data_IF_164553073558
#
_entry.id   IF_164553073558
#
_cell.length_a   1.000
_cell.length_b   1.000
_cell.length_c   1.000
_cell.angle_alpha   90.00
_cell.angle_beta   90.00
_cell.angle_gamma   90.00
#
_symmetry.space_group_name_H-M   'P 1'
#
loop_
_entity.id
_entity.type
_entity.pdbx_description
1 polymer ?
#
# COMPACT_ATOMS: atom_id res chain seq x y z
N UNK A 1 12.25 -22.60 24.13
CA UNK A 1 12.54 -21.61 23.31
C UNK A 1 11.44 -21.11 22.37
N UNK A 2 11.92 -19.94 21.45
CA UNK A 2 11.07 -19.43 20.83
C UNK A 2 10.34 -20.29 19.29
N UNK A 3 8.92 -20.50 19.52
CA UNK A 3 8.22 -21.24 18.45
C UNK A 3 7.74 -20.30 17.54
N UNK A 4 7.68 -21.06 16.06
CA UNK A 4 7.04 -20.39 14.81
C UNK A 4 5.72 -20.90 15.12
N UNK A 5 4.12 -19.87 15.14
CA UNK A 5 2.89 -20.74 15.36
C UNK A 5 2.43 -19.89 13.73
N UNK A 6 1.42 -20.51 13.59
CA UNK A 6 0.33 -20.13 12.66
C UNK A 6 -0.51 -18.34 13.19
N UNK A 7 -0.30 -17.22 12.43
CA UNK A 7 -0.97 -16.12 12.79
C UNK A 7 -2.42 -16.21 13.27
N UNK A 8 -3.42 -17.54 12.38
CA UNK A 8 -4.20 -17.53 12.74
C UNK A 8 -4.84 -17.98 14.22
N UNK A 9 -4.15 -18.63 14.91
CA UNK A 9 -4.11 -18.85 16.21
C UNK A 9 -4.33 -17.98 17.24
N UNK A 10 -4.50 -16.83 16.89
CA UNK A 10 -4.12 -15.79 17.56
C UNK A 10 -5.51 -15.00 17.03
N UNK A 11 -6.08 -14.21 17.80
CA UNK A 11 -6.98 -13.40 17.51
C UNK A 11 -6.56 -11.56 17.06
N UNK A 12 -7.63 -11.24 16.40
CA UNK A 12 -6.96 -9.48 15.50
C UNK A 12 -6.26 -8.35 16.70
N UNK A 13 -6.37 -8.91 18.47
CA UNK A 13 -6.33 -7.92 18.92
C UNK A 13 -5.06 -8.04 19.59
N UNK A 14 -4.57 -9.45 19.71
CA UNK A 14 -3.29 -10.13 19.92
C UNK A 14 -2.25 -9.40 18.53
N UNK A 15 -2.63 -9.91 17.98
CA UNK A 15 -1.89 -9.17 16.50
C UNK A 15 -1.24 -7.96 16.47
N UNK A 16 -2.50 -7.08 16.69
CA UNK A 16 -2.45 -5.52 16.77
C UNK A 16 -1.68 -4.72 17.95
N UNK A 17 -1.74 -5.71 18.97
CA UNK A 17 -0.81 -5.47 20.29
C UNK A 17 0.79 -5.67 20.26
N UNK A 18 0.96 -6.79 19.57
CA UNK A 18 2.67 -7.25 19.01
C UNK A 18 2.88 -5.95 17.82
N UNK A 19 2.12 -5.62 16.91
CA UNK A 19 2.40 -4.54 15.56
C UNK A 19 2.64 -3.05 16.56
N UNK A 20 1.28 -2.66 17.03
CA UNK A 20 1.93 -1.62 17.86
C UNK A 20 2.87 -1.63 18.58
N UNK A 21 3.54 -2.63 19.41
CA UNK A 21 4.68 -2.82 20.00
C UNK A 21 6.26 -2.55 19.12
N UNK A 22 6.00 -3.32 18.42
CA UNK A 22 6.89 -2.98 17.02
C UNK A 22 7.41 -2.14 16.19
N UNK A 23 5.91 -1.81 16.09
CA UNK A 23 6.36 -0.03 15.54
C UNK A 23 6.18 0.76 16.38
N UNK A 24 6.32 1.06 17.64
CA UNK A 24 6.18 1.77 18.19
C UNK A 24 7.24 3.27 18.38
N UNK A 25 8.44 2.97 17.95
CA UNK A 25 9.65 3.60 17.64
C UNK A 25 10.18 3.59 15.71
N UNK A 26 9.15 3.35 15.29
CA UNK A 26 8.94 3.61 14.17
C UNK A 26 9.23 5.48 13.55
N UNK A 27 9.88 5.22 12.47
CA UNK A 27 10.03 6.65 11.77
C UNK A 27 8.77 7.69 11.30
N UNK A 28 8.15 6.83 11.14
CA UNK A 28 6.66 7.52 10.38
C UNK A 28 5.53 6.42 11.79
N UNK A 29 4.81 7.89 12.22
CA UNK A 29 3.27 7.03 13.28
C UNK A 29 2.83 5.90 12.63
N UNK A 30 2.79 4.96 12.81
CA UNK A 30 2.22 3.12 12.55
C UNK A 30 1.30 2.83 13.70
N UNK A 31 0.82 3.43 14.92
CA UNK A 31 -0.22 3.25 15.97
C UNK A 31 -1.47 2.93 14.90
N UNK A 32 -2.29 1.64 15.22
CA UNK A 32 -3.45 1.42 14.96
C UNK A 32 -4.44 1.12 15.80
N UNK A 33 -5.48 1.72 15.60
CA UNK A 33 -6.72 0.74 15.85
C UNK A 33 -7.33 -0.33 15.76
N UNK A 34 -7.92 -1.23 16.21
CA UNK A 34 -8.01 -2.71 16.12
C UNK A 34 -9.15 -2.51 14.57
N UNK A 35 -10.40 -1.52 14.73
CA UNK A 35 -10.77 -1.50 13.61
C UNK A 35 -9.83 -0.94 12.02
N UNK A 36 -8.94 -0.30 12.38
CA UNK A 36 -7.79 0.19 11.23
C UNK A 36 -6.96 -0.93 10.77
N UNK A 37 -7.09 -1.81 12.11
CA UNK A 37 -5.65 -2.86 11.43
C UNK A 37 -6.51 -4.24 10.87
N UNK A 38 -7.77 -3.80 11.25
CA UNK A 38 -8.89 -5.13 10.55
C UNK A 38 -9.47 -4.76 8.58
N UNK A 39 -9.73 -3.21 8.77
CA UNK A 39 -9.24 -2.78 7.80
C UNK A 39 -8.10 -2.55 6.46
N UNK A 40 -6.65 -2.69 7.48
CA UNK A 40 -5.35 -3.06 6.68
C UNK A 40 -5.46 -4.65 6.69
N UNK A 41 -5.92 -5.39 7.41
CA UNK A 41 -5.99 -7.05 6.98
C UNK A 41 -6.58 -7.35 5.68
N UNK A 42 -7.92 -6.78 5.77
CA UNK A 42 -8.64 -6.52 4.56
C UNK A 42 -8.14 -6.43 3.38
N UNK A 43 -7.73 -5.07 3.28
CA UNK A 43 -7.36 -4.26 2.26
C UNK A 43 -6.45 -5.05 1.22
N UNK A 44 -5.22 -5.39 2.28
CA UNK A 44 -3.69 -5.91 1.94
C UNK A 44 -4.44 -7.58 1.43
N UNK A 45 -5.23 -7.96 1.66
CA UNK A 45 -5.67 -9.61 1.28
C UNK A 45 -4.36 -10.14 2.48
N UNK A 46 -4.31 -9.86 3.86
CA UNK A 46 -3.79 -10.71 4.58
C UNK A 46 -4.40 -11.68 4.52
N UNK A 47 -3.57 -13.14 4.51
CA UNK A 47 -4.00 -14.80 4.73
C UNK A 47 -3.01 -15.29 6.09
N UNK A 48 -4.08 -14.89 7.36
CA UNK A 48 -3.48 -15.32 8.45
C UNK A 48 -2.89 -16.79 8.59
N UNK A 49 -3.81 -17.86 8.28
CA UNK A 49 -2.93 -19.23 7.61
C UNK A 49 -1.89 -19.30 7.45
N UNK A 50 -1.25 -18.38 6.46
CA UNK A 50 0.05 -18.25 5.58
C UNK A 50 0.99 -17.28 6.42
N UNK A 51 0.83 -16.64 7.28
CA UNK A 51 1.46 -15.70 8.14
C UNK A 51 1.64 -16.51 9.14
N UNK A 52 3.03 -15.76 10.37
CA UNK A 52 3.38 -16.05 10.89
C UNK A 52 3.82 -15.28 12.30
N UNK A 53 3.97 -16.12 13.28
CA UNK A 53 4.29 -15.28 14.75
C UNK A 53 5.10 -16.04 15.20
N UNK A 54 6.37 -15.14 16.05
CA UNK A 54 7.10 -15.71 16.95
C UNK A 54 6.98 -15.72 18.21
N UNK A 55 6.82 -16.84 19.11
CA UNK A 55 6.29 -17.12 20.20
C UNK A 55 7.43 -17.15 21.28
N UNK A 56 8.04 -16.86 22.50
CA UNK A 56 8.70 -16.63 23.48
C UNK A 56 7.55 -16.72 24.88
N UNK A 57 7.59 -18.21 25.28
CA UNK A 57 6.59 -18.16 26.75
C UNK A 57 5.25 -18.28 25.90
N UNK A 58 4.60 -16.76 26.93
CA UNK A 58 2.98 -16.86 26.28
C UNK A 58 3.27 -15.45 25.72
N UNK A 59 4.29 -14.76 24.95
CA UNK A 59 4.01 -13.70 24.35
C UNK A 59 4.45 -14.09 23.06
N UNK A 60 3.63 -13.29 22.45
CA UNK A 60 4.35 -12.99 20.90
C UNK A 60 4.97 -11.78 20.31
N UNK A 61 6.43 -12.07 19.84
CA UNK A 61 7.30 -11.27 19.78
C UNK A 61 7.94 -10.75 18.89
N UNK A 62 7.43 -11.54 17.55
CA UNK A 62 7.67 -10.72 15.96
C UNK A 62 6.27 -11.48 15.61
N UNK A 63 6.17 -10.67 14.27
CA UNK A 63 4.88 -10.97 13.41
C UNK A 63 5.42 -11.01 12.05
N UNK A 64 4.94 -11.48 11.31
CA UNK A 64 4.83 -11.82 9.65
C UNK A 64 3.65 -12.10 9.06
N UNK A 65 3.32 -11.00 8.29
CA UNK A 65 1.81 -10.74 8.17
C UNK A 65 2.19 -11.30 6.21
N UNK A 66 1.42 -12.14 5.62
CA UNK A 66 1.51 -12.41 4.45
C UNK A 66 0.02 -12.27 3.57
N UNK A 67 0.45 -11.48 2.17
CA UNK A 67 -0.79 -11.69 1.09
C UNK A 67 -0.42 -12.62 0.53
N UNK A 68 -1.47 -12.79 -0.12
CA UNK A 68 -1.79 -13.87 -1.77
C UNK A 68 -2.51 -13.79 -2.70
N UNK A 69 -2.26 -13.58 -3.69
CA UNK A 69 -3.02 -13.33 -5.00
C UNK A 69 -2.52 -14.43 -6.38
N UNK A 70 -3.14 -15.38 -6.75
CA UNK A 70 -2.40 -16.43 -7.47
C UNK A 70 -1.08 -17.01 -7.23
N UNK A 71 -0.07 -16.68 -8.05
CA UNK A 71 1.44 -17.26 -7.67
C UNK A 71 1.72 -16.44 -6.73
N UNK A 72 1.58 -14.67 -6.76
CA UNK A 72 2.34 -14.07 -6.12
C UNK A 72 1.98 -13.32 -4.54
N UNK A 73 2.96 -13.50 -3.64
CA UNK A 73 2.86 -12.98 -2.32
C UNK A 73 3.60 -11.99 -1.80
N UNK A 74 3.33 -11.50 -0.81
CA UNK A 74 3.27 -10.30 -0.53
C UNK A 74 3.33 -9.91 0.83
N UNK A 75 4.62 -9.49 1.37
CA UNK A 75 4.79 -9.26 2.77
C UNK A 75 4.72 -7.88 2.99
N UNK A 76 3.29 -7.81 3.89
CA UNK A 76 1.96 -6.91 4.20
C UNK A 76 2.72 -5.97 5.56
N UNK A 77 3.25 -6.69 6.34
CA UNK A 77 4.11 -6.42 7.86
C UNK A 77 4.85 -7.39 8.54
N UNK A 78 6.11 -6.79 8.58
CA UNK A 78 6.80 -7.54 10.07
C UNK A 78 7.17 -6.62 10.78
N UNK A 79 7.63 -7.26 11.92
CA UNK A 79 7.74 -6.59 13.23
C UNK A 79 7.93 -6.96 14.52
N UNK A 80 9.60 -6.82 14.97
CA UNK A 80 9.78 -7.61 16.18
C UNK A 80 9.32 -6.03 17.25
N UNK A 81 9.25 -6.87 18.28
CA UNK A 81 9.20 -5.78 19.72
C UNK A 81 10.26 -5.29 19.93
N UNK A 82 10.71 -4.17 20.56
CA UNK A 82 11.88 -3.54 20.57
C UNK A 82 12.96 -4.55 21.29
N UNK A 83 12.31 -5.34 22.55
CA UNK A 83 13.38 -5.69 23.45
C UNK A 83 13.61 -7.37 23.19
N UNK A 84 13.35 -7.86 21.83
CA UNK A 84 13.39 -9.20 21.39
C UNK A 84 14.54 -8.86 19.68
N UNK A 85 14.45 -7.56 19.48
CA UNK A 85 15.52 -7.20 18.26
C UNK A 85 16.99 -7.74 18.61
N UNK A 86 17.38 -8.15 17.15
CA UNK A 86 19.05 -8.56 17.12
C UNK A 86 19.02 -10.03 17.66
N UNK A 87 18.00 -10.35 17.68
CA UNK A 87 18.29 -12.26 17.99
C UNK A 87 17.87 -13.15 16.82
N UNK A 88 17.64 -12.66 15.61
CA UNK A 88 17.43 -13.53 14.52
C UNK A 88 15.75 -13.55 14.11
N UNK A 89 14.97 -13.25 15.04
CA UNK A 89 13.75 -13.79 15.22
C UNK A 89 12.72 -13.20 13.52
N UNK A 90 13.19 -12.06 12.93
CA UNK A 90 13.04 -11.82 11.82
C UNK A 90 13.23 -12.66 10.68
N UNK A 91 14.73 -12.60 10.70
CA UNK A 91 15.27 -13.75 9.74
C UNK A 91 14.66 -15.27 10.05
N UNK A 92 14.60 -15.75 10.88
CA UNK A 92 13.74 -17.69 11.41
C UNK A 92 12.82 -17.31 10.51
N UNK A 93 11.43 -16.29 10.95
CA UNK A 93 10.05 -15.75 10.05
C UNK A 93 9.96 -15.59 8.93
N UNK A 94 11.24 -15.12 8.33
CA UNK A 94 11.24 -14.94 6.91
C UNK A 94 11.52 -16.22 6.48
N UNK A 95 12.56 -16.83 6.20
CA UNK A 95 12.52 -18.54 5.88
C UNK A 95 11.51 -19.16 6.14
N UNK A 96 10.84 -19.43 7.25
CA UNK A 96 9.70 -20.35 7.52
C UNK A 96 8.68 -19.84 6.40
N UNK A 97 8.24 -17.96 6.08
CA UNK A 97 7.42 -18.24 5.49
C UNK A 97 7.65 -18.52 3.66
N UNK A 98 8.96 -18.11 3.48
CA UNK A 98 9.40 -18.47 2.17
C UNK A 98 9.08 -19.89 1.67
N UNK A 99 9.69 -20.66 2.82
CA UNK A 99 9.66 -21.75 2.74
C UNK A 99 7.81 -22.44 2.91
N UNK A 100 6.73 -21.97 2.95
CA UNK A 100 5.70 -22.21 3.13
C UNK A 100 4.81 -21.86 1.95
N UNK A 101 5.28 -20.83 1.74
CA UNK A 101 4.78 -20.06 0.66
C UNK A 101 5.51 -20.99 -0.78
N UNK A 102 6.71 -21.00 -1.14
CA UNK A 102 6.96 -22.12 -2.09
C UNK A 102 6.30 -23.58 -2.31
N UNK A 103 6.18 -24.05 -1.30
CA UNK A 103 5.40 -25.53 -1.05
C UNK A 103 4.23 -25.31 -1.07
N UNK A 104 3.75 -24.03 -1.52
CA UNK A 104 2.14 -23.61 -1.80
C UNK A 104 1.98 -23.05 -3.23
N UNK A 105 3.25 -23.11 -4.44
CA UNK A 105 3.14 -23.13 -5.36
C UNK A 105 3.28 -21.41 -5.48
N UNK A 106 3.35 -20.40 -4.61
CA UNK A 106 3.73 -18.95 -4.42
C UNK A 106 5.07 -18.86 -4.93
N UNK A 107 5.10 -18.28 -6.16
CA UNK A 107 7.21 -18.52 -6.99
C UNK A 107 7.50 -16.70 -6.72
N UNK A 108 6.81 -15.90 -6.24
CA UNK A 108 7.18 -14.38 -6.24
C UNK A 108 6.63 -14.00 -5.02
N UNK A 109 7.59 -13.27 -4.33
CA UNK A 109 7.29 -12.42 -2.98
C UNK A 109 7.88 -11.12 -3.29
N UNK A 110 7.22 -10.61 -3.00
CA UNK A 110 7.82 -8.88 -2.97
C UNK A 110 6.90 -8.03 -1.39
N UNK A 111 7.73 -6.61 -1.41
CA UNK A 111 6.96 -5.67 -0.04
C UNK A 111 7.21 -4.79 -0.99
N UNK A 112 7.70 -4.03 0.22
CA UNK A 112 7.86 -2.12 -0.01
C UNK A 112 8.39 -1.87 1.88
N UNK A 113 9.40 -1.19 1.32
CA UNK A 113 10.40 -0.39 2.70
C UNK A 113 10.94 0.82 2.76
N UNK A 114 10.64 1.36 3.49
CA UNK A 114 11.14 2.94 3.51
C UNK A 114 12.76 2.74 3.48
N UNK A 115 13.19 3.65 2.52
CA UNK A 115 14.94 4.00 2.49
C UNK A 115 15.38 3.97 3.70
N UNK A 116 14.75 4.69 4.55
CA UNK A 116 15.52 4.98 5.86
C UNK A 116 15.27 3.60 6.69
N UNK A 117 14.97 2.82 6.35
CA UNK A 117 14.78 1.56 7.79
C UNK A 117 15.84 0.46 7.01
N UNK A 118 17.21 0.70 7.06
CA UNK A 118 18.16 0.62 6.45
C UNK A 118 18.06 -1.18 7.42
N UNK A 119 17.89 -1.03 8.48
CA UNK A 119 17.86 -2.81 9.34
C UNK A 119 16.82 -3.62 8.62
N UNK A 120 15.83 -3.21 8.08
CA UNK A 120 14.53 -4.09 7.46
C UNK A 120 15.11 -4.14 5.51
N UNK A 121 15.79 -2.90 5.34
CA UNK A 121 16.59 -3.67 3.83
C UNK A 121 17.67 -4.37 3.85
N UNK A 122 18.42 -4.07 4.85
CA UNK A 122 19.42 -5.05 5.05
C UNK A 122 19.11 -6.55 5.32
N UNK A 123 18.65 -6.76 6.09
CA UNK A 123 17.68 -7.90 6.15
C UNK A 123 16.88 -8.91 5.08
N UNK A 124 16.07 -7.60 4.20
CA UNK A 124 15.42 -8.43 2.81
C UNK A 124 16.34 -8.67 2.04
N UNK A 125 17.60 -7.92 1.81
CA UNK A 125 19.01 -7.71 0.74
C UNK A 125 19.52 -9.44 1.27
N UNK A 126 19.79 -9.38 2.03
CA UNK A 126 20.79 -11.05 2.55
C UNK A 126 19.64 -12.02 2.57
N UNK A 127 18.47 -12.13 2.58
CA UNK A 127 17.19 -13.09 2.10
C UNK A 127 17.29 -13.13 0.07
N UNK A 128 18.17 -12.35 -0.41
CA UNK A 128 18.15 -12.63 -1.52
C UNK A 128 17.11 -11.30 -2.57
N UNK A 129 16.51 -10.53 -1.69
CA UNK A 129 15.66 -9.71 -2.36
C UNK A 129 15.85 -8.98 -2.98
N UNK A 130 15.76 -8.18 -4.32
CA UNK A 130 16.51 -7.42 -4.80
C UNK A 130 15.60 -6.03 -4.85
N UNK A 131 16.04 -4.77 -5.43
CA UNK A 131 15.05 -3.55 -5.99
C UNK A 131 14.62 -3.61 -7.07
N UNK A 132 13.08 -3.75 -7.39
CA UNK A 132 12.18 -3.71 -8.45
C UNK A 132 12.23 -2.29 -9.06
N UNK A 133 11.82 -1.31 -8.16
CA UNK A 133 11.49 0.32 -8.21
C UNK A 133 11.74 0.77 -6.95
N UNK A 134 12.04 2.28 -7.37
CA UNK A 134 12.20 3.26 -5.80
C UNK A 134 10.57 4.16 -6.31
N UNK A 135 9.54 4.46 -4.90
CA UNK A 135 8.18 4.83 -5.08
C UNK A 135 8.81 6.14 -3.95
N UNK A 136 8.10 6.85 -4.48
CA UNK A 136 7.70 8.46 -3.73
C UNK A 136 6.26 8.48 -3.20
N UNK A 137 6.16 9.03 -1.93
CA UNK A 137 4.96 9.21 -0.81
C UNK A 137 4.88 10.95 -0.82
N UNK A 138 3.72 11.17 -1.24
CA UNK A 138 3.15 12.80 -1.22
C UNK A 138 2.04 12.98 -0.61
N UNK A 139 1.90 14.44 0.03
CA UNK A 139 0.79 15.16 0.89
C UNK A 139 0.39 16.06 0.08
N UNK A 140 -1.03 15.82 -0.81
CA UNK A 140 -1.39 16.94 -1.24
C UNK A 140 -2.16 17.75 -0.16
N UNK A 141 -1.75 18.83 -0.22
CA UNK A 141 -2.34 19.79 1.28
C UNK A 141 -3.73 20.44 1.02
N UNK A 142 -4.22 20.48 2.23
CA UNK A 142 -6.48 20.59 2.12
C UNK A 142 -6.78 21.38 1.31
N UNK A 143 -5.40 22.77 0.92
CA UNK A 143 -6.34 23.90 0.07
C UNK A 143 -6.99 23.73 -0.86
N UNK A 144 -8.08 24.16 -1.50
CA UNK A 144 -8.97 23.43 -2.75
C UNK A 144 -8.13 24.40 -3.64
N UNK A 145 -8.01 23.55 -4.82
CA UNK A 145 -7.79 24.09 -6.02
C UNK A 145 -8.81 24.81 -6.48
N UNK A 146 -8.36 26.67 -6.49
CA UNK A 146 -9.32 27.54 -6.88
C UNK A 146 -9.92 27.88 -8.35
N UNK A 147 -8.91 26.93 -9.41
CA UNK A 147 -9.61 26.23 -10.57
C UNK A 147 -9.36 24.90 -10.81
N UNK A 148 -10.17 23.99 -10.23
CA UNK A 148 -10.40 22.84 -10.77
C UNK A 148 -11.19 23.27 -12.04
N UNK A 149 -10.91 22.90 -13.31
CA UNK A 149 -11.23 22.74 -14.62
C UNK A 149 -12.82 22.29 -14.48
N UNK A 150 -13.37 22.24 -15.93
CA UNK A 150 -15.01 22.65 -15.57
C UNK A 150 -15.39 20.87 -15.88
N UNK A 151 -14.70 20.15 -16.40
CA UNK A 151 -14.75 18.74 -16.39
C UNK A 151 -15.36 18.12 -15.39
N UNK A 152 -16.78 17.28 -15.98
CA UNK A 152 -17.58 16.87 -15.44
C UNK A 152 -16.71 15.39 -14.59
N UNK A 153 -16.63 15.30 -12.87
CA UNK A 153 -16.66 13.84 -12.44
C UNK A 153 -17.38 13.35 -12.17
N UNK A 154 -17.98 12.16 -12.25
CA UNK A 154 -19.23 11.53 -11.61
C UNK A 154 -19.01 10.05 -11.02
N UNK A 155 -19.51 10.16 -9.84
CA UNK A 155 -19.26 8.31 -8.97
C UNK A 155 -19.69 7.20 -10.06
N UNK A 156 -18.53 6.74 -9.60
CA UNK A 156 -19.06 5.05 -10.27
C UNK A 156 -18.50 3.84 -9.55
N UNK A 157 -18.73 3.18 -9.60
CA UNK A 157 -18.29 1.85 -9.40
C UNK A 157 -17.04 0.68 -9.70
N UNK A 158 -16.03 1.03 -9.02
CA UNK A 158 -14.57 0.62 -9.38
C UNK A 158 -14.82 -0.49 -10.47
N UNK A 159 -15.98 -1.57 -10.79
CA UNK A 159 -16.36 -2.66 -11.56
C UNK A 159 -16.13 -2.30 -12.95
N UNK A 160 -17.00 -0.79 -13.29
CA UNK A 160 -17.24 0.14 -14.34
C UNK A 160 -16.49 0.56 -15.03
N UNK A 161 -15.00 0.71 -13.81
CA UNK A 161 -13.89 1.25 -14.54
C UNK A 161 -12.93 0.41 -14.86
N UNK A 162 -12.88 -0.57 -14.07
CA UNK A 162 -11.63 -1.66 -13.84
C UNK A 162 -11.07 -2.19 -15.44
N UNK A 163 -11.93 -2.75 -15.85
CA UNK A 163 -11.37 -2.97 -17.47
C UNK A 163 -10.37 -1.90 -18.13
N UNK A 164 -10.52 -0.79 -18.60
CA UNK A 164 -10.47 0.09 -18.80
C UNK A 164 -9.08 1.44 -18.17
N UNK A 165 -9.18 0.80 -16.90
CA UNK A 165 -8.49 1.29 -15.54
C UNK A 165 -6.79 1.70 -16.10
N UNK A 166 -6.91 0.26 -15.85
CA UNK A 166 -5.13 -0.81 -16.44
C UNK A 166 -4.68 0.03 -17.88
N UNK A 167 -5.21 0.70 -18.92
CA UNK A 167 -5.03 0.90 -19.69
C UNK A 167 -4.41 2.74 -19.36
N UNK A 168 -5.09 3.09 -18.77
CA UNK A 168 -3.99 4.64 -18.52
C UNK A 168 -3.32 5.39 -17.95
N UNK A 169 -2.78 3.93 -17.28
CA UNK A 169 -1.77 4.00 -15.96
C UNK A 169 -0.11 3.67 -16.87
N UNK A 170 0.75 4.76 -16.92
CA UNK A 170 2.17 4.89 -16.62
C UNK A 170 3.07 3.99 -16.38
N UNK A 171 2.90 2.67 -15.33
CA UNK A 171 3.40 1.73 -14.18
C UNK A 171 2.53 1.01 -14.02
N UNK A 172 2.45 -0.53 -13.25
CA UNK A 172 1.85 -0.63 -12.34
C UNK A 172 1.78 -0.12 -10.78
N UNK A 173 0.01 -0.14 -10.92
CA UNK A 173 0.41 -0.15 -9.33
C UNK A 173 0.68 -0.74 -7.98
N UNK A 174 1.42 -0.19 -7.10
CA UNK A 174 1.69 -1.30 -5.91
C UNK A 174 0.93 -2.16 -5.55
N UNK A 175 1.53 -2.82 -4.60
CA UNK A 175 -0.21 -4.22 -3.95
C UNK A 175 -0.68 -3.72 -3.61
N UNK A 176 -0.75 -2.41 -2.54
CA UNK A 176 -1.75 -2.15 -1.74
C UNK A 176 -3.08 -0.75 -2.54
N UNK A 177 -2.23 -0.69 -4.24
CA UNK A 177 -3.05 0.10 -4.84
C UNK A 177 -3.86 -0.57 -6.27
N UNK A 178 -3.34 -2.26 -6.06
CA UNK A 178 -3.52 -2.79 -7.26
C UNK A 178 -4.91 -3.20 -7.50
N UNK A 179 -5.79 -3.30 -8.02
CA UNK A 179 -7.21 -3.61 -8.84
C UNK A 179 -7.89 -4.85 -7.07
N UNK A 180 -7.10 -5.54 -6.55
CA UNK A 180 -7.44 -6.49 -5.62
C UNK A 180 -7.70 -5.97 -4.45
N UNK A 181 -6.84 -4.98 -4.05
CA UNK A 181 -7.39 -4.38 -2.73
C UNK A 181 -8.00 -3.34 -2.94
N UNK A 182 -8.71 -2.41 -4.28
CA UNK A 182 -9.49 -1.72 -4.38
C UNK A 182 -10.69 -2.74 -3.95
N UNK A 183 -11.08 -3.58 -4.50
CA UNK A 183 -11.81 -4.46 -4.50
C UNK A 183 -12.37 -4.64 -2.81
N UNK A 184 -10.96 -5.09 -2.13
CA UNK A 184 -11.25 -5.52 -1.17
C UNK A 184 -11.56 -4.39 0.21
N UNK A 185 -11.92 -3.00 -0.64
CA UNK A 185 -12.07 -1.95 0.01
C UNK A 185 -13.13 -1.45 0.61
N UNK A 186 -13.93 -2.70 -0.45
CA UNK A 186 -15.36 -1.74 -0.19
C UNK A 186 -16.31 -0.85 -0.05
N UNK A 187 -16.81 -0.50 0.66
CA UNK A 187 -17.61 0.63 0.83
C UNK A 187 -17.08 1.95 1.13
N UNK A 188 -15.18 1.39 1.91
CA UNK A 188 -14.31 2.33 1.68
C UNK A 188 -13.83 3.19 0.59
N UNK A 189 -14.09 2.28 -0.57
CA UNK A 189 -13.57 3.01 -2.00
C UNK A 189 -14.33 3.74 -2.73
N UNK A 190 -14.23 4.61 -2.85
CA UNK A 190 -14.67 6.10 -3.68
C UNK A 190 -13.78 5.93 -4.83
N UNK A 191 -14.34 6.03 -6.06
CA UNK A 191 -14.10 5.72 -7.64
C UNK A 191 -15.22 7.49 -8.17
N UNK A 192 -14.31 8.07 -8.98
CA UNK A 192 -14.60 9.25 -9.74
C UNK A 192 -14.32 8.55 -11.25
N UNK A 193 -15.22 8.97 -12.49
CA UNK A 193 -14.54 8.93 -13.60
C UNK A 193 -15.47 10.32 -14.13
N UNK A 194 -14.15 10.66 -15.35
CA UNK A 194 -14.56 11.38 -16.70
C UNK A 194 -14.31 10.37 -17.48
N UNK A 195 -15.92 10.75 -18.90
CA UNK A 195 -15.90 10.16 -20.17
C UNK A 195 -15.99 11.30 -21.25
N UNK A 196 -15.49 11.17 -22.32
CA UNK A 196 -15.73 12.02 -23.35
C UNK A 196 -16.46 10.48 -24.50
N UNK A 197 -17.50 11.04 -25.43
CA UNK A 197 -17.69 9.79 -26.28
C UNK A 197 -17.52 8.90 -25.88
N UNK A 198 -18.13 8.28 -24.67
CA UNK A 198 -17.99 7.29 -23.90
C UNK A 198 -16.90 6.42 -23.58
N UNK A 199 -16.17 7.17 -23.99
CA UNK A 199 -14.32 6.53 -23.32
C UNK A 199 -14.07 6.94 -22.07
N UNK A 200 -13.42 6.19 -21.37
CA UNK A 200 -12.61 6.35 -20.16
C UNK A 200 -11.50 7.31 -20.71
N UNK A 201 -11.81 8.58 -20.01
CA UNK A 201 -10.57 9.51 -20.15
C UNK A 201 -9.74 9.69 -19.10
N UNK A 202 -10.48 10.00 -17.78
CA UNK A 202 -9.79 10.43 -16.75
C UNK A 202 -10.33 9.08 -15.23
N UNK A 203 -9.92 8.85 -14.41
CA UNK A 203 -10.27 8.47 -13.45
C UNK A 203 -9.75 8.49 -11.56
N UNK A 204 -10.51 8.43 -10.39
CA UNK A 204 -9.40 8.26 -9.31
C UNK A 204 -10.26 7.05 -8.84
N UNK A 205 -9.51 6.35 -7.90
CA UNK A 205 -9.93 5.36 -6.84
C UNK A 205 -9.13 5.94 -5.75
N UNK A 206 -9.98 5.88 -4.14
CA UNK A 206 -9.80 6.98 -2.98
C UNK A 206 -10.31 6.29 -1.75
N UNK A 207 -9.06 5.85 -1.19
CA UNK A 207 -9.53 5.31 0.26
C UNK A 207 -10.17 6.34 1.27
N UNK A 208 -11.34 6.73 1.44
CA UNK A 208 -12.13 7.45 2.37
C UNK A 208 -11.56 7.30 3.33
N UNK A 209 -11.11 6.84 4.58
CA UNK A 209 -10.56 6.77 5.83
C UNK A 209 -9.62 7.08 5.73
N UNK A 210 -8.50 7.30 4.96
CA UNK A 210 -6.97 7.45 4.60
C UNK A 210 -6.80 8.74 4.22
N UNK A 211 -7.97 9.18 3.03
CA UNK A 211 -8.07 9.97 2.10
C UNK A 211 -6.87 10.04 1.20
N UNK A 212 -6.43 8.59 0.62
CA UNK A 212 -5.66 8.11 0.30
C UNK A 212 -5.60 7.56 -1.69
N UNK A 213 -5.30 9.01 -2.01
CA UNK A 213 -5.15 8.31 -3.84
C UNK A 213 -4.74 7.35 -4.09
N UNK A 214 -5.30 6.35 -4.18
CA UNK A 214 -4.91 4.77 -4.24
C UNK A 214 -4.92 4.52 -5.71
N UNK A 215 -5.42 4.96 -6.44
CA UNK A 215 -4.76 5.32 -8.22
C UNK A 215 -5.55 6.25 -8.56
N UNK A 216 -4.81 7.26 -9.43
CA UNK A 216 -5.71 8.12 -10.46
C UNK A 216 -4.81 8.09 -11.72
N UNK A 217 -5.45 8.56 -12.80
CA UNK A 217 -4.96 8.09 -14.24
C UNK A 217 -5.69 9.42 -15.35
N UNK A 218 -5.14 10.38 -16.08
CA UNK A 218 -5.51 10.82 -16.95
C UNK A 218 -4.96 9.91 -18.53
N UNK A 219 -5.85 9.92 -19.40
CA UNK A 219 -5.27 8.99 -20.59
C UNK A 219 -4.55 9.86 -21.46
N UNK A 220 -3.39 9.59 -22.27
CA UNK A 220 -1.95 9.99 -22.76
C UNK A 220 -2.57 11.26 -23.27
N UNK A 221 -3.46 11.05 -24.18
CA UNK A 221 -4.28 11.70 -25.50
C UNK A 221 -4.71 13.20 -24.76
N UNK A 222 -5.15 12.82 -23.56
CA UNK A 222 -6.10 14.18 -22.95
C UNK A 222 -4.97 14.75 -21.89
N UNK A 223 -4.00 14.39 -21.67
CA UNK A 223 -3.48 14.98 -20.18
C UNK A 223 -2.92 16.59 -21.19
N UNK A 224 -2.24 17.56 -20.15
CA UNK A 224 -1.88 18.40 -20.02
C UNK A 224 -3.35 19.63 -20.20
N UNK A 225 -3.91 18.95 -19.73
CA UNK A 225 -5.71 19.97 -20.73
C UNK A 225 -6.58 20.50 -18.86
N UNK A 226 -5.75 20.13 -17.68
CA UNK A 226 -6.39 20.24 -17.03
C UNK A 226 -6.63 19.62 -16.17
N UNK A 227 -7.39 17.96 -16.50
CA UNK A 227 -8.17 17.07 -16.02
C UNK A 227 -7.81 16.36 -14.98
N UNK A 228 -6.41 16.59 -14.70
CA UNK A 228 -4.99 15.55 -13.50
C UNK A 228 -5.43 17.03 -12.23
N UNK A 229 -5.78 17.98 -12.64
CA UNK A 229 -5.90 19.11 -11.54
C UNK A 229 -7.77 19.35 -11.08
N UNK A 230 -8.34 18.83 -12.28
CA UNK A 230 -9.71 19.21 -11.88
C UNK A 230 -10.12 17.74 -11.56
N UNK A 231 -9.20 16.59 -11.49
CA UNK A 231 -10.05 15.14 -10.70
C UNK A 231 -9.61 15.26 -8.82
N UNK A 232 -8.48 15.73 -8.75
CA UNK A 232 -8.00 16.22 -7.53
C UNK A 232 -8.68 17.08 -6.63
N UNK A 233 -9.08 18.34 -7.35
CA UNK A 233 -9.95 19.25 -6.52
C UNK A 233 -11.50 18.59 -6.31
N UNK A 234 -11.90 17.75 -7.52
CA UNK A 234 -13.08 16.86 -7.45
C UNK A 234 -12.61 16.11 -6.00
N UNK A 235 -11.90 15.04 -5.28
CA UNK A 235 -11.47 14.55 -4.50
C UNK A 235 -11.88 15.64 -3.42
N UNK A 236 -10.91 17.05 -3.50
CA UNK A 236 -11.04 17.45 -2.02
C UNK A 236 -12.56 18.20 -1.42
N UNK A 237 -13.35 18.47 -2.45
CA UNK A 237 -14.29 18.31 -2.10
C UNK A 237 -14.83 17.65 -1.53
N UNK A 238 -15.10 16.36 -2.43
CA UNK A 238 -15.68 15.19 -1.72
C UNK A 238 -15.34 14.72 -0.49
N UNK A 239 -13.60 14.89 0.12
CA UNK A 239 -13.13 15.16 1.40
C UNK A 239 -12.71 16.48 2.00
N UNK A 240 -13.43 17.20 2.44
CA UNK A 240 -12.90 18.81 2.75
C UNK A 240 -12.06 18.43 4.00
N UNK A 241 -11.80 19.38 4.74
CA UNK A 241 -10.73 19.40 5.62
C UNK A 241 -9.56 18.44 5.74
N UNK A 242 -9.17 17.54 4.62
CA UNK A 242 -8.62 16.31 4.53
C UNK A 242 -7.53 16.92 3.82
N UNK A 243 -6.12 16.81 3.75
CA UNK A 243 -4.93 16.50 2.84
C UNK A 243 -4.86 15.20 2.28
N UNK A 244 -4.54 15.23 0.95
CA UNK A 244 -4.77 13.56 0.18
C UNK A 244 -3.51 13.50 0.23
N UNK A 245 -3.27 11.93 0.43
CA UNK A 245 -2.10 11.34 0.39
C UNK A 245 -2.18 10.19 -1.03
N UNK A 246 -0.86 10.58 -1.68
CA UNK A 246 -0.28 9.42 -2.63
C UNK A 246 0.83 8.41 -2.21
N UNK A 247 0.60 6.98 -2.03
CA UNK A 247 1.09 6.17 -1.89
C UNK A 247 1.86 5.53 -2.50
N UNK A 248 3.35 5.24 -2.87
CA UNK A 248 3.95 4.44 -3.79
C UNK A 248 3.72 4.51 -5.18
N UNK A 249 3.79 6.50 -5.72
CA UNK A 249 4.15 6.35 -7.09
C UNK A 249 5.39 6.13 -7.46
N UNK A 250 5.34 6.28 -8.80
CA UNK A 250 7.02 5.59 -9.56
C UNK A 250 8.00 6.15 -9.36
N UNK A 251 9.05 6.32 -9.16
CA UNK A 251 10.12 7.92 -8.77
C UNK A 251 10.74 8.63 -9.96
N UNK A 252 10.31 7.55 -11.09
CA UNK A 252 11.39 7.91 -12.31
C UNK A 252 10.55 8.33 -13.33
N UNK A 253 9.05 8.76 -13.00
CA UNK A 253 7.93 9.38 -13.52
C UNK A 253 8.22 11.15 -13.31
N UNK A 254 9.30 11.47 -14.64
CA UNK A 254 9.42 13.45 -14.00
C UNK A 254 7.62 13.83 -14.51
N UNK A 255 7.04 13.27 -15.19
CA UNK A 255 5.53 14.31 -15.17
C UNK A 255 5.03 14.08 -14.51
N UNK A 256 5.26 12.71 -13.62
CA UNK A 256 4.14 13.09 -11.99
C UNK A 256 4.99 14.06 -11.38
N UNK A 257 5.89 13.61 -11.20
CA UNK A 257 6.88 14.61 -9.86
C UNK A 257 6.52 15.93 -10.21
N UNK A 258 6.59 16.58 -11.63
CA UNK A 258 6.00 18.05 -12.09
C UNK A 258 4.52 18.24 -11.40
N UNK A 259 3.86 17.56 -12.10
CA UNK A 259 2.31 17.30 -11.47
C UNK A 259 2.28 17.72 -10.19
N UNK A 260 2.68 16.74 -9.24
CA UNK A 260 2.92 16.76 -7.62
C UNK A 260 3.13 18.23 -7.04
N UNK A 261 4.79 18.56 -8.00
CA UNK A 261 4.91 20.09 -7.69
C UNK A 261 3.81 21.43 -7.95
N UNK A 262 3.02 20.88 -9.24
CA UNK A 262 2.39 21.86 -9.25
C UNK A 262 0.68 21.72 -8.21
N UNK A 263 0.98 21.33 -7.40
CA UNK A 263 -0.44 20.66 -6.60
C UNK A 263 0.14 21.39 -4.93
N UNK A 264 1.38 21.84 -5.00
CA UNK A 264 2.39 22.23 -3.70
C UNK A 264 2.24 21.11 -2.94
N UNK A 265 2.27 19.56 -3.60
CA UNK A 265 2.57 18.67 -3.12
C UNK A 265 3.90 18.09 -2.27
N UNK A 266 4.01 17.77 -1.36
CA UNK A 266 5.30 17.55 -0.20
C UNK A 266 5.23 16.45 0.04
N UNK A 267 6.88 15.93 -0.32
CA UNK A 267 7.26 14.43 -0.20
C UNK A 267 7.24 14.02 1.24
N UNK A 268 6.41 12.84 1.48
CA UNK A 268 6.35 12.61 3.08
C UNK A 268 7.61 11.45 3.24
N UNK A 269 8.11 10.39 2.33
CA UNK A 269 9.14 9.28 2.49
C UNK A 269 9.16 8.41 0.67
N UNK A 270 10.35 8.22 0.94
CA UNK A 270 10.57 7.00 -0.14
C UNK A 270 10.61 5.90 0.30
N UNK A 271 10.22 5.38 -0.37
CA UNK A 271 10.40 3.38 -0.52
C UNK A 271 11.47 2.82 -1.65
N UNK A 272 12.26 1.68 -1.50
CA UNK A 272 11.90 0.73 -2.37
C UNK A 272 10.85 -0.51 -2.00
N UNK A 273 10.76 -1.08 -3.68
CA UNK A 273 9.70 -1.80 -4.10
C UNK A 273 10.61 -2.84 -4.39
N UNK A 274 10.77 -4.32 -3.42
CA UNK A 274 11.73 -5.46 -3.34
C UNK A 274 11.43 -6.57 -3.68
N UNK A 275 11.47 -7.56 -4.32
CA UNK A 275 10.98 -8.68 -4.88
C UNK A 275 12.33 -9.75 -4.92
N UNK A 276 11.82 -11.08 -5.12
CA UNK A 276 12.42 -12.38 -5.12
C UNK A 276 11.36 -13.49 -5.87
N UNK A 277 12.31 -14.08 -6.59
CA UNK A 277 11.37 -15.82 -6.74
C UNK A 277 12.03 -16.78 -5.97
N UNK A 278 10.77 -17.36 -5.49
CA UNK A 278 10.68 -18.59 -4.07
C UNK A 278 10.89 -19.65 -5.23
#
# INVERSE_FOLDING_TARGET
MPEIHSAADYSTAQLLDVTNDAFSDYAVPMKQTLQGFETFLRQRGVVLPRSFVMVEGNEIVALWLISVRGKRGYLASSGTRPAFRGRGVARALAEHSMADLAANGVNHLQTEVLQSNTAAFALYQSLGMVIRRQLNCFTIPETPLVKAGLAAFVPVQWSDIAPDAAALHDWPPSWQNAAGSLVAAGDNLMCLAHYEAGRLVAYAAVYRDTATLAQFAVAPDHRRQGLGRAIIGTVQRALPDRALRVINAHQDDLGFDTFMQTLNAEPIVQQFELCREL
#
